data_IF_714797669588
#
_entry.id   IF_714797669588
#
_cell.length_a   1.000
_cell.length_b   1.000
_cell.length_c   1.000
_cell.angle_alpha   90.00
_cell.angle_beta   90.00
_cell.angle_gamma   90.00
#
_symmetry.space_group_name_H-M   'P 1'
#
loop_
_entity.id
_entity.type
_entity.pdbx_description
1 polymer ?
#
# COMPACT_ATOMS: atom_id res chain seq x y z
N UNK A 1 -22.69 -27.60 -5.43
CA UNK A 1 -23.88 -26.66 -5.31
C UNK A 1 -23.27 -25.28 -5.46
N UNK A 2 -23.97 -24.77 -6.11
CA UNK A 2 -23.73 -22.87 -6.71
C UNK A 2 -23.58 -22.35 -5.77
N UNK A 3 -22.34 -22.06 -5.30
CA UNK A 3 -22.34 -20.75 -4.25
C UNK A 3 -23.44 -19.16 -4.90
N UNK A 4 -23.71 -18.79 -3.93
CA UNK A 4 -24.33 -17.98 -4.03
C UNK A 4 -24.81 -17.04 -2.81
N UNK A 5 -25.08 -15.86 -3.07
CA UNK A 5 -25.30 -14.67 -1.65
C UNK A 5 -26.46 -13.64 -2.15
N UNK A 6 -27.14 -12.97 -1.28
CA UNK A 6 -28.23 -11.92 -1.11
C UNK A 6 -26.83 -10.79 -1.13
N UNK A 7 -27.42 -10.12 -1.82
CA UNK A 7 -25.86 -9.11 -2.00
C UNK A 7 -26.43 -7.22 -1.83
N UNK A 8 -26.32 -6.25 -1.29
CA UNK A 8 -27.08 -5.25 -1.10
C UNK A 8 -25.99 -4.51 -2.77
N UNK A 9 -27.18 -3.38 -3.22
CA UNK A 9 -26.94 -2.66 -4.58
C UNK A 9 -26.52 -1.56 -4.34
N UNK A 10 -25.91 -0.47 -4.83
CA UNK A 10 -25.87 0.80 -4.53
C UNK A 10 -26.96 1.43 -4.74
N UNK A 11 -27.80 1.38 -5.58
CA UNK A 11 -29.14 1.65 -5.70
C UNK A 11 -30.26 1.51 -4.94
N UNK A 12 -29.70 0.64 -3.48
CA UNK A 12 -30.83 0.03 -2.40
C UNK A 12 -31.79 -1.08 -3.15
N UNK A 13 -31.48 -1.92 -2.04
CA UNK A 13 -32.10 -3.21 -2.62
C UNK A 13 -31.27 -4.72 -2.16
N UNK A 14 -31.47 -5.51 -2.53
CA UNK A 14 -30.62 -6.71 -2.65
C UNK A 14 -30.91 -7.63 -4.18
N UNK A 15 -30.02 -8.10 -4.45
CA UNK A 15 -30.45 -9.11 -5.67
C UNK A 15 -29.37 -10.73 -4.91
N UNK A 16 -29.63 -11.48 -5.90
CA UNK A 16 -28.63 -12.53 -5.83
C UNK A 16 -27.62 -13.13 -6.77
N UNK A 17 -26.13 -12.73 -6.07
CA UNK A 17 -25.00 -12.76 -7.05
C UNK A 17 -24.84 -14.22 -7.05
N UNK A 18 -24.45 -14.66 -7.77
CA UNK A 18 -23.61 -16.73 -7.92
C UNK A 18 -22.26 -16.12 -8.40
N UNK A 19 -21.61 -16.73 -7.74
CA UNK A 19 -20.15 -16.72 -7.89
C UNK A 19 -19.63 -16.86 -9.56
N UNK A 20 -19.09 -16.71 -9.65
CA UNK A 20 -18.41 -16.60 -11.65
C UNK A 20 -16.55 -16.65 -12.02
N UNK A 21 -16.05 -16.36 -10.58
CA UNK A 21 -14.88 -16.23 -10.91
C UNK A 21 -14.13 -18.02 -10.72
N UNK A 22 -13.18 -18.04 -11.50
CA UNK A 22 -12.16 -18.88 -11.25
C UNK A 22 -10.91 -18.40 -10.28
N UNK A 23 -10.92 -19.33 -8.86
CA UNK A 23 -9.60 -19.04 -8.04
C UNK A 23 -8.11 -18.64 -8.96
N UNK A 24 -7.15 -17.61 -8.67
CA UNK A 24 -6.01 -17.67 -9.24
C UNK A 24 -5.15 -18.47 -8.16
N UNK A 25 -4.57 -19.67 -8.68
CA UNK A 25 -3.73 -20.28 -8.35
C UNK A 25 -2.62 -19.29 -6.89
N UNK A 26 -2.65 -20.18 -5.69
CA UNK A 26 -2.28 -19.90 -4.57
C UNK A 26 -0.47 -20.83 -4.68
N UNK A 27 -0.01 -20.37 -5.90
CA UNK A 27 1.91 -21.03 -5.91
C UNK A 27 2.57 -20.22 -5.50
N UNK A 28 3.44 -20.75 -5.14
CA UNK A 28 5.17 -20.37 -4.63
C UNK A 28 5.95 -19.76 -6.19
N UNK A 29 6.15 -18.47 -6.07
CA UNK A 29 6.58 -18.02 -7.28
C UNK A 29 8.20 -17.87 -6.09
N UNK A 30 9.25 -17.70 -7.33
CA UNK A 30 10.65 -16.90 -6.85
C UNK A 30 10.45 -15.57 -7.01
N UNK A 31 11.15 -14.39 -6.31
CA UNK A 31 11.05 -13.02 -6.88
C UNK A 31 11.26 -12.81 -8.35
N UNK A 32 10.28 -12.01 -8.62
CA UNK A 32 10.48 -11.41 -10.52
C UNK A 32 12.04 -10.45 -10.62
N UNK A 33 12.38 -11.41 -11.93
CA UNK A 33 13.91 -10.92 -12.40
C UNK A 33 13.60 -9.27 -13.34
N UNK A 34 12.72 -9.24 -13.60
CA UNK A 34 12.61 -7.57 -14.77
C UNK A 34 11.72 -7.04 -13.56
N UNK A 35 11.80 -6.70 -12.79
CA UNK A 35 10.64 -5.68 -11.74
C UNK A 35 10.92 -6.39 -9.97
N UNK A 36 11.30 -4.90 -9.74
CA UNK A 36 10.91 -4.72 -8.07
C UNK A 36 9.66 -4.55 -7.59
N UNK A 37 9.50 -5.71 -6.73
CA UNK A 37 8.08 -5.48 -6.57
C UNK A 37 7.61 -5.47 -5.29
N UNK A 38 7.11 -4.62 -4.29
CA UNK A 38 6.40 -4.57 -3.06
C UNK A 38 5.29 -4.57 -3.00
N UNK A 39 4.86 -4.93 -1.96
CA UNK A 39 3.11 -5.30 -1.70
C UNK A 39 3.49 -4.67 -0.18
N UNK A 40 2.27 -3.12 0.09
CA UNK A 40 1.91 -2.49 1.11
C UNK A 40 1.20 -3.37 2.28
N UNK A 41 1.75 -4.22 2.68
CA UNK A 41 0.93 -4.95 4.04
C UNK A 41 0.35 -4.49 4.85
N UNK A 42 -1.08 -4.39 5.36
CA UNK A 42 -1.74 -4.24 6.48
C UNK A 42 -1.66 -5.25 7.72
N UNK A 43 -2.14 -4.18 8.41
CA UNK A 43 -1.81 -5.26 10.15
C UNK A 43 -3.09 -5.85 10.61
N UNK A 44 -3.58 -6.52 11.20
CA UNK A 44 -4.28 -7.46 11.75
C UNK A 44 -4.74 -6.72 13.16
N UNK A 45 -5.74 -6.39 13.23
CA UNK A 45 -6.39 -6.17 15.12
C UNK A 45 -6.40 -7.62 15.93
N UNK A 46 -6.11 -7.63 17.38
CA UNK A 46 -6.24 -8.53 17.86
C UNK A 46 -8.02 -8.45 18.39
N UNK A 47 -9.05 -9.42 17.82
CA UNK A 47 -10.27 -9.33 18.15
C UNK A 47 -10.46 -9.70 19.52
N UNK A 48 -9.61 -9.73 20.67
CA UNK A 48 -9.59 -9.99 22.20
C UNK A 48 -9.26 -8.72 22.38
N UNK A 49 -8.76 -7.66 22.19
CA UNK A 49 -7.79 -6.69 21.96
C UNK A 49 -9.30 -5.16 21.84
N UNK A 50 -8.47 -3.99 22.75
CA UNK A 50 -9.62 -2.94 22.78
C UNK A 50 -8.84 -2.04 21.08
N UNK A 51 -9.43 -2.43 20.33
CA UNK A 51 -9.20 -1.44 18.74
C UNK A 51 -9.78 -0.80 18.46
N UNK A 52 -10.48 0.29 19.63
CA UNK A 52 -11.71 1.16 19.29
C UNK A 52 -10.81 2.42 18.65
N UNK A 53 -12.01 3.55 18.25
CA UNK A 53 -11.03 4.80 17.89
C UNK A 53 -10.50 5.47 19.00
N UNK A 54 -9.31 5.92 18.42
CA UNK A 54 -8.22 6.48 19.98
C UNK A 54 -7.66 5.95 20.68
N UNK A 55 -8.46 4.27 21.16
CA UNK A 55 -7.60 2.97 21.79
C UNK A 55 -5.80 2.79 20.77
N UNK A 56 -4.97 2.75 22.11
CA UNK A 56 -3.51 2.32 21.20
C UNK A 56 -4.14 1.05 20.40
N UNK A 57 -2.69 0.53 19.43
CA UNK A 57 -3.03 -0.70 19.22
C UNK A 57 -2.85 -1.66 19.60
N UNK A 58 -4.07 -2.78 19.53
CA UNK A 58 -3.69 -4.05 19.91
C UNK A 58 -3.77 -4.93 18.59
N UNK A 59 -2.81 -5.50 18.09
CA UNK A 59 -1.99 -6.41 17.19
C UNK A 59 -1.95 -7.78 17.36
N UNK A 60 -2.87 -8.57 16.38
CA UNK A 60 -2.78 -10.01 16.46
C UNK A 60 -1.22 -10.30 15.48
N UNK A 61 0.32 -10.49 16.75
CA UNK A 61 1.22 -10.90 15.71
C UNK A 61 1.27 -12.18 14.87
N UNK A 62 0.71 -13.22 15.33
CA UNK A 62 0.68 -13.79 14.74
C UNK A 62 0.11 -13.76 13.14
N UNK A 63 -1.14 -13.75 12.91
CA UNK A 63 -1.63 -13.40 11.67
C UNK A 63 -0.98 -11.86 10.73
N UNK A 64 -0.75 -11.12 11.24
CA UNK A 64 0.01 -10.06 10.67
C UNK A 64 1.16 -10.72 10.54
N UNK A 65 2.00 -11.16 10.90
CA UNK A 65 3.45 -11.94 10.57
C UNK A 65 2.92 -13.09 9.47
N UNK A 66 2.22 -13.76 10.07
CA UNK A 66 1.67 -14.87 8.83
C UNK A 66 1.34 -14.47 7.49
N UNK A 67 0.79 -13.26 7.27
CA UNK A 67 0.43 -12.14 6.14
C UNK A 67 1.78 -11.91 4.87
N UNK A 68 3.06 -11.37 6.01
CA UNK A 68 3.72 -10.97 5.47
C UNK A 68 4.81 -12.31 5.09
N UNK A 69 4.79 -13.49 5.75
CA UNK A 69 5.04 -14.59 5.33
C UNK A 69 4.45 -15.37 3.85
N UNK A 70 3.29 -15.16 3.90
CA UNK A 70 2.50 -15.40 2.78
C UNK A 70 3.03 -14.72 1.61
N UNK A 71 3.23 -12.93 1.05
CA UNK A 71 3.82 -12.16 0.55
C UNK A 71 4.93 -12.84 0.06
N UNK A 72 6.13 -12.75 1.07
CA UNK A 72 7.08 -13.74 0.61
C UNK A 72 7.61 -14.63 -0.29
N UNK A 73 6.36 -15.69 0.05
CA UNK A 73 6.08 -17.04 -0.31
C UNK A 73 6.04 -16.50 -1.80
N UNK A 74 5.01 -15.62 -1.87
CA UNK A 74 4.56 -15.46 -3.67
C UNK A 74 5.61 -14.21 -4.27
N UNK A 75 7.13 -14.26 -3.72
CA UNK A 75 7.85 -13.48 -4.44
C UNK A 75 7.69 -12.34 -4.07
N UNK A 76 6.80 -11.58 -3.54
CA UNK A 76 6.53 -10.19 -3.53
C UNK A 76 7.54 -9.83 -2.47
N UNK A 77 8.36 -8.43 -2.31
CA UNK A 77 9.03 -7.99 -1.13
C UNK A 77 7.82 -7.48 -0.51
N UNK A 78 8.27 -7.09 0.90
CA UNK A 78 7.32 -6.24 1.41
C UNK A 78 7.72 -5.02 2.52
N UNK A 79 6.50 -3.88 1.71
CA UNK A 79 6.65 -2.68 2.23
C UNK A 79 6.24 -2.22 3.59
N UNK A 80 6.97 -2.31 4.81
CA UNK A 80 6.29 -2.44 6.35
C UNK A 80 6.20 -0.87 6.47
N UNK A 81 4.96 -1.10 7.47
CA UNK A 81 4.49 -0.13 8.19
C UNK A 81 4.43 1.10 7.29
N UNK A 82 3.91 1.45 5.83
CA UNK A 82 3.36 2.24 5.00
C UNK A 82 1.89 2.32 5.59
N UNK A 83 0.95 3.60 4.79
CA UNK A 83 -0.11 3.98 5.28
C UNK A 83 -1.33 2.86 5.17
N UNK A 84 -0.93 1.54 4.65
CA UNK A 84 -2.13 0.23 4.42
C UNK A 84 -1.75 -0.35 5.54
N UNK A 85 -0.75 -0.69 6.25
CA UNK A 85 -0.89 -0.22 7.82
C UNK A 85 -1.12 0.09 8.39
N UNK A 86 -1.82 1.30 8.68
CA UNK A 86 -2.80 2.78 8.87
C UNK A 86 -2.13 3.37 10.06
N UNK A 87 -0.67 3.80 9.40
CA UNK A 87 -0.29 4.47 10.19
C UNK A 87 -0.61 6.31 10.05
N UNK A 88 -1.01 6.73 10.97
CA UNK A 88 -1.61 7.82 11.60
C UNK A 88 -3.12 7.86 11.54
N UNK A 89 -3.22 6.19 11.49
CA UNK A 89 -5.33 5.54 11.12
C UNK A 89 -5.35 4.61 12.12
N UNK A 90 -4.98 5.13 13.18
CA UNK A 90 -5.27 3.63 14.05
C UNK A 90 -3.87 3.21 14.47
N UNK A 91 -2.58 2.88 13.51
CA UNK A 91 -1.58 2.66 14.30
C UNK A 91 -0.26 3.21 14.61
N UNK A 92 -0.29 3.61 16.01
CA UNK A 92 0.82 4.45 16.87
C UNK A 92 2.33 4.25 16.71
N UNK A 93 2.66 4.73 16.75
CA UNK A 93 4.66 4.95 16.92
C UNK A 93 4.98 3.74 17.38
N UNK A 94 4.44 3.58 18.74
CA UNK A 94 5.06 2.16 19.75
C UNK A 94 4.54 0.98 19.00
N UNK A 95 3.90 0.17 18.51
CA UNK A 95 3.07 -0.52 17.75
C UNK A 95 3.71 -0.40 16.47
N UNK A 96 3.97 0.52 15.91
CA UNK A 96 5.14 0.63 14.46
C UNK A 96 6.29 -0.09 14.75
N UNK A 97 6.83 0.27 15.56
CA UNK A 97 8.71 0.13 16.00
C UNK A 97 8.64 -1.47 15.96
N UNK A 98 7.82 -1.76 16.71
CA UNK A 98 7.64 -3.22 16.91
C UNK A 98 7.42 -4.06 15.98
N UNK A 99 6.42 -3.66 15.31
CA UNK A 99 5.83 -4.01 13.82
C UNK A 99 7.14 -4.01 12.59
N UNK A 100 8.17 -3.23 12.67
CA UNK A 100 9.38 -3.07 11.91
C UNK A 100 9.98 -4.24 12.42
N UNK A 101 10.53 -4.05 13.78
CA UNK A 101 11.30 -5.22 14.33
C UNK A 101 10.94 -6.05 13.90
N UNK A 102 9.73 -6.74 14.05
CA UNK A 102 9.20 -7.72 13.98
C UNK A 102 9.76 -8.31 12.83
N UNK A 103 8.56 -7.87 12.05
CA UNK A 103 9.03 -7.82 10.18
C UNK A 103 10.12 -8.25 9.77
N UNK A 104 11.00 -6.97 10.23
CA UNK A 104 12.53 -7.56 9.82
C UNK A 104 13.38 -8.86 10.14
N UNK A 105 12.98 -9.24 11.33
CA UNK A 105 13.39 -10.31 12.14
C UNK A 105 13.46 -11.50 10.88
N UNK A 106 11.92 -11.82 10.45
CA UNK A 106 11.68 -12.58 9.73
C UNK A 106 11.72 -12.36 8.23
N UNK A 107 11.89 -11.42 7.84
CA UNK A 107 12.03 -10.67 6.19
C UNK A 107 13.12 -11.73 5.50
N UNK A 108 12.93 -12.57 4.45
CA UNK A 108 14.04 -13.19 3.85
C UNK A 108 15.17 -12.02 3.09
N UNK A 109 16.39 -12.30 3.25
CA UNK A 109 17.06 -11.86 2.43
C UNK A 109 17.06 -9.90 2.36
N UNK A 110 16.86 -9.19 1.95
CA UNK A 110 16.84 -7.85 1.49
C UNK A 110 15.41 -7.61 0.90
N UNK A 111 14.57 -8.42 1.65
CA UNK A 111 12.84 -8.69 0.43
C UNK A 111 12.22 -7.29 1.46
N UNK A 112 12.48 -6.36 2.40
CA UNK A 112 11.92 -5.72 2.97
C UNK A 112 11.98 -4.33 3.00
N UNK A 113 11.01 -3.28 2.86
CA UNK A 113 11.76 -1.49 3.05
C UNK A 113 10.68 -1.21 3.69
N UNK A 114 11.11 -0.22 4.97
CA UNK A 114 9.76 0.03 5.98
C UNK A 114 9.74 1.38 5.65
N UNK A 115 8.57 2.16 6.19
CA UNK A 115 8.32 3.41 6.14
C UNK A 115 8.92 4.20 7.45
N UNK A 116 9.80 5.46 6.84
CA UNK A 116 10.09 6.10 7.63
C UNK A 116 9.55 7.36 7.75
N UNK A 117 8.64 8.09 8.78
CA UNK A 117 7.47 9.42 8.77
C UNK A 117 8.00 10.11 10.09
N UNK A 118 6.71 11.04 10.41
CA UNK A 118 6.98 12.04 11.48
C UNK A 118 5.73 11.87 12.55
N UNK A 119 4.75 10.60 12.25
CA UNK A 119 3.67 10.74 12.65
C UNK A 119 3.83 10.38 14.15
N UNK A 120 4.84 10.39 14.73
CA UNK A 120 4.62 10.37 16.59
C UNK A 120 4.66 11.68 16.76
N UNK A 121 4.61 13.24 16.28
CA UNK A 121 4.60 13.86 15.88
C UNK A 121 3.16 14.34 16.46
N UNK A 122 2.87 15.49 17.64
CA UNK A 122 1.12 15.56 17.82
C UNK A 122 1.13 16.49 16.47
N UNK A 123 -0.57 16.80 15.99
CA UNK A 123 -0.70 17.20 15.31
C UNK A 123 -0.73 18.96 15.53
N UNK A 124 -0.12 19.61 14.13
CA UNK A 124 -0.17 21.54 15.18
C UNK A 124 1.32 21.38 13.96
N UNK A 125 1.54 22.84 14.40
CA UNK A 125 2.63 22.78 13.97
C UNK A 125 3.90 23.18 14.39
N UNK A 126 4.95 22.69 13.43
CA UNK A 126 6.26 22.42 14.24
C UNK A 126 7.47 22.54 13.30
N UNK A 127 8.94 23.56 13.94
CA UNK A 127 9.32 23.66 13.61
C UNK A 127 10.65 22.82 12.90
N UNK A 128 10.76 23.20 11.94
CA UNK A 128 11.94 22.49 11.11
C UNK A 128 12.36 21.39 11.40
N UNK A 129 13.53 21.72 12.69
CA UNK A 129 13.81 21.12 13.09
C UNK A 129 13.67 19.85 14.08
N UNK A 130 12.50 20.11 14.55
CA UNK A 130 11.41 19.20 15.15
C UNK A 130 11.11 18.14 14.62
N UNK A 131 10.66 18.56 13.17
CA UNK A 131 10.54 17.64 11.68
C UNK A 131 11.40 16.56 11.41
N UNK A 132 12.92 17.28 11.63
CA UNK A 132 14.17 16.79 10.78
C UNK A 132 14.31 15.25 12.20
N UNK A 133 14.31 15.89 13.54
CA UNK A 133 14.65 15.19 14.83
C UNK A 133 13.06 13.91 14.40
N UNK A 134 12.61 13.98 14.17
CA UNK A 134 11.14 12.93 14.45
C UNK A 134 11.43 12.09 13.10
N UNK A 135 12.17 12.87 11.92
CA UNK A 135 12.55 11.65 11.04
C UNK A 135 13.92 10.81 10.92
N UNK A 136 14.79 11.22 12.06
CA UNK A 136 15.79 10.93 12.36
C UNK A 136 15.66 9.76 13.04
N UNK A 137 14.63 10.02 14.36
CA UNK A 137 14.28 8.88 15.38
C UNK A 137 13.97 7.61 14.38
N UNK A 138 12.95 7.61 13.26
CA UNK A 138 12.66 6.59 12.80
C UNK A 138 13.52 5.90 11.62
N UNK A 139 14.40 6.87 11.20
CA UNK A 139 15.00 6.34 10.38
C UNK A 139 16.11 5.78 11.30
N UNK A 140 16.66 5.74 12.33
CA UNK A 140 17.47 5.17 13.23
C UNK A 140 17.02 4.07 13.14
N UNK A 141 15.13 3.61 13.58
CA UNK A 141 14.44 2.03 13.64
C UNK A 141 14.64 1.38 12.55
N UNK A 142 15.20 2.02 11.54
CA UNK A 142 15.41 0.96 10.08
C UNK A 142 16.41 0.84 9.94
N UNK A 143 17.58 1.81 10.04
CA UNK A 143 18.86 1.31 10.49
C UNK A 143 19.56 0.21 11.16
N UNK A 144 18.90 0.31 12.69
CA UNK A 144 18.86 -0.72 13.67
C UNK A 144 18.37 -2.03 12.74
N UNK A 145 17.31 -2.50 12.12
CA UNK A 145 17.00 -3.70 11.66
C UNK A 145 17.47 -3.59 10.28
N UNK A 146 18.32 -3.50 10.13
CA UNK A 146 18.97 -3.18 8.04
C UNK A 146 18.24 -3.21 7.38
N UNK A 147 16.91 -2.54 7.12
CA UNK A 147 15.91 -2.19 6.16
C UNK A 147 16.31 -1.28 5.26
N UNK A 148 16.16 -1.31 4.13
CA UNK A 148 16.03 -0.24 3.16
C UNK A 148 14.52 0.90 4.01
N UNK A 149 15.17 1.99 4.09
CA UNK A 149 13.96 3.09 4.39
C UNK A 149 13.25 3.78 2.86
N UNK A 150 12.25 3.95 3.26
CA UNK A 150 11.23 4.74 1.99
C UNK A 150 10.52 6.29 3.26
N UNK A 151 11.23 7.35 2.61
CA UNK A 151 11.11 8.53 3.24
C UNK A 151 9.26 9.23 2.46
N UNK A 152 8.62 8.96 4.03
CA UNK A 152 7.03 9.01 3.17
C UNK A 152 6.67 10.69 3.73
N UNK A 153 5.79 10.89 3.03
CA UNK A 153 5.40 12.42 3.21
C UNK A 153 4.52 12.61 4.10
N UNK A 154 5.30 13.52 5.05
CA UNK A 154 5.02 14.14 6.33
C UNK A 154 4.20 15.64 6.16
N UNK A 155 3.06 15.06 7.35
CA UNK A 155 1.92 16.36 7.45
C UNK A 155 2.95 17.70 8.00
N UNK A 156 3.51 16.95 9.10
CA UNK A 156 4.47 17.79 9.61
C UNK A 156 5.57 18.78 8.70
N UNK A 157 6.02 18.22 7.76
CA UNK A 157 6.81 18.63 7.22
C UNK A 157 6.11 19.68 6.20
N UNK A 158 4.81 19.32 5.62
CA UNK A 158 4.02 20.07 5.19
C UNK A 158 3.29 21.56 5.57
N UNK A 159 3.35 21.09 6.79
CA UNK A 159 2.90 22.48 7.72
C UNK A 159 4.08 23.35 7.97
N UNK A 160 5.16 23.02 8.02
CA UNK A 160 6.05 23.69 8.39
C UNK A 160 7.03 24.12 7.29
N UNK A 161 7.19 23.59 6.36
CA UNK A 161 7.64 24.33 5.03
C UNK A 161 7.02 25.32 4.47
N UNK A 162 7.86 26.50 4.28
CA UNK A 162 7.74 27.85 3.57
C UNK A 162 8.07 28.18 2.48
N UNK A 163 8.66 27.09 1.67
CA UNK A 163 9.28 26.88 0.21
C UNK A 163 9.79 25.70 0.04
N UNK A 164 9.95 25.33 -1.67
CA UNK A 164 10.88 24.46 -1.92
C UNK A 164 12.43 23.80 -1.27
N UNK A 165 12.73 25.06 -0.49
CA UNK A 165 14.10 24.90 -0.49
C UNK A 165 14.13 24.26 0.85
N UNK A 166 13.01 24.46 1.99
CA UNK A 166 12.93 23.65 3.03
C UNK A 166 12.47 22.11 3.08
N UNK A 167 11.87 21.41 1.77
CA UNK A 167 11.30 20.74 1.23
C UNK A 167 13.20 19.64 1.10
N UNK A 168 14.18 20.44 0.44
CA UNK A 168 15.40 19.82 -0.59
C UNK A 168 16.38 19.60 0.71
N UNK A 169 16.43 21.14 1.77
CA UNK A 169 17.34 21.01 3.06
C UNK A 169 16.90 19.64 3.91
N UNK A 170 15.36 19.48 4.59
CA UNK A 170 15.22 18.25 5.23
C UNK A 170 15.51 17.01 4.44
N UNK A 171 15.00 16.61 3.33
CA UNK A 171 15.53 15.62 2.57
C UNK A 171 17.08 15.28 2.59
N UNK A 172 17.86 16.32 1.68
CA UNK A 172 19.14 16.31 1.89
C UNK A 172 19.61 15.95 3.02
N UNK A 173 19.41 16.19 4.40
CA UNK A 173 20.46 15.64 5.16
C UNK A 173 19.92 14.13 5.63
N UNK A 174 18.73 14.16 5.62
CA UNK A 174 17.90 12.39 5.74
C UNK A 174 18.88 11.82 4.82
N UNK A 175 18.67 11.82 3.83
CA UNK A 175 19.47 11.43 2.67
C UNK A 175 21.16 11.14 2.77
N UNK A 176 21.73 12.09 3.65
CA UNK A 176 23.19 11.97 3.74
C UNK A 176 23.46 11.49 5.05
N UNK A 177 22.43 11.08 5.95
CA UNK A 177 22.36 10.20 7.46
C UNK A 177 22.30 8.55 6.80
N UNK A 178 21.49 8.15 5.67
CA UNK A 178 21.39 7.06 5.66
C UNK A 178 22.22 6.05 5.27
N UNK A 179 22.42 4.56 5.43
CA UNK A 179 23.71 3.91 5.62
C UNK A 179 23.17 3.40 4.04
N UNK A 180 21.51 3.02 3.81
CA UNK A 180 21.35 2.64 2.51
C UNK A 180 20.96 3.32 1.33
N UNK A 181 20.52 3.18 -0.03
CA UNK A 181 20.09 3.97 -0.62
C UNK A 181 18.15 4.05 -0.34
N UNK A 182 17.91 5.51 -0.37
CA UNK A 182 16.46 5.54 0.20
C UNK A 182 15.53 5.70 -0.99
N UNK A 183 14.30 5.19 -0.77
CA UNK A 183 13.20 5.33 -1.69
C UNK A 183 12.41 6.56 -1.32
N UNK A 184 12.34 7.87 -1.74
CA UNK A 184 11.24 8.67 -1.55
C UNK A 184 9.74 8.20 -2.13
N UNK A 185 8.81 9.06 -1.28
CA UNK A 185 7.78 8.79 -1.60
C UNK A 185 6.88 9.85 -1.98
N UNK A 186 6.57 10.31 -3.01
CA UNK A 186 5.33 11.10 -3.17
C UNK A 186 4.18 10.91 -3.38
N UNK A 187 3.09 11.19 -2.08
CA UNK A 187 1.82 10.95 -2.13
C UNK A 187 1.48 11.85 -2.05
N UNK A 188 -0.30 11.55 -3.01
CA UNK A 188 -0.99 13.03 -3.13
C UNK A 188 -2.52 12.93 -1.98
N UNK A 189 -2.82 14.03 -2.29
CA UNK A 189 -3.65 14.81 -1.40
C UNK A 189 -4.81 13.59 -1.56
N UNK A 190 -5.18 12.98 -2.26
CA UNK A 190 -6.40 12.44 -2.42
C UNK A 190 -5.82 10.68 -1.05
N UNK A 191 -5.13 10.98 -1.21
CA UNK A 191 -4.85 9.58 0.33
C UNK A 191 -4.52 10.43 1.28
N UNK A 192 -3.81 11.15 1.47
CA UNK A 192 -4.14 12.24 2.54
C UNK A 192 -4.01 14.15 2.35
N UNK A 193 -5.35 14.77 2.87
CA UNK A 193 -5.43 16.15 2.24
C UNK A 193 -4.54 17.27 2.60
N UNK A 194 -3.87 16.69 4.00
CA UNK A 194 -2.90 17.55 4.40
C UNK A 194 -1.29 17.61 4.05
N UNK A 195 -1.62 16.29 2.87
CA UNK A 195 -0.07 16.83 2.00
C UNK A 195 -0.47 17.76 0.27
N UNK A 196 -1.92 18.58 0.57
CA UNK A 196 -1.80 19.34 -0.33
C UNK A 196 -0.38 20.95 -0.39
N UNK A 197 0.11 20.71 -1.97
CA UNK A 197 0.87 21.37 -2.12
C UNK A 197 2.83 21.07 -1.88
N UNK A 198 2.49 19.90 -1.47
CA UNK A 198 3.64 18.39 -0.80
C UNK A 198 4.90 19.19 -1.91
N UNK A 199 5.98 18.94 -1.63
CA UNK A 199 7.38 19.68 -2.73
C UNK A 199 7.17 21.25 -2.80
N UNK A 200 6.45 21.88 -2.18
CA UNK A 200 6.32 23.75 -1.55
C UNK A 200 5.34 24.26 -3.28
N UNK A 201 4.76 23.27 -3.74
CA UNK A 201 3.97 23.82 -4.77
C UNK A 201 2.29 22.94 -5.28
N UNK A 202 1.77 24.15 -5.30
CA UNK A 202 0.20 23.15 -5.68
C UNK A 202 0.39 23.23 -7.17
N UNK A 203 1.43 23.42 -8.47
CA UNK A 203 1.72 22.79 -9.35
C UNK A 203 2.61 21.02 -9.30
N UNK A 204 1.92 20.25 -9.62
CA UNK A 204 2.60 19.35 -10.07
C UNK A 204 4.03 19.02 -10.89
N UNK A 205 3.90 20.19 -11.91
CA UNK A 205 4.88 20.49 -12.35
C UNK A 205 6.20 21.19 -11.65
N UNK A 206 5.92 22.29 -11.25
CA UNK A 206 7.04 22.53 -10.38
C UNK A 206 7.42 22.01 -9.15
N UNK A 207 6.66 21.11 -8.20
CA UNK A 207 7.09 20.18 -7.37
C UNK A 207 7.52 18.91 -8.06
N UNK A 208 7.56 18.56 -9.60
CA UNK A 208 8.34 17.57 -9.81
C UNK A 208 10.00 18.23 -10.27
N UNK A 209 9.88 19.60 -10.78
CA UNK A 209 11.28 20.19 -10.74
C UNK A 209 12.08 19.45 -9.79
N UNK A 210 11.41 20.15 -8.34
CA UNK A 210 12.09 20.57 -7.36
C UNK A 210 12.19 19.04 -6.66
N UNK A 211 11.60 17.78 -6.85
CA UNK A 211 12.09 16.30 -6.42
C UNK A 211 13.35 15.79 -7.91
N UNK A 212 12.77 16.23 -9.03
CA UNK A 212 14.34 15.70 -10.10
C UNK A 212 15.55 16.50 -9.80
N UNK A 213 15.75 17.68 -9.08
CA UNK A 213 16.52 18.04 -8.39
C UNK A 213 17.32 17.57 -7.63
N UNK A 214 15.90 17.42 -6.16
CA UNK A 214 16.74 16.82 -5.08
C UNK A 214 17.38 15.49 -5.42
N UNK A 215 16.75 14.79 -6.35
CA UNK A 215 17.55 12.96 -6.51
C UNK A 215 18.93 13.63 -7.54
N UNK A 216 19.38 14.52 -8.32
CA UNK A 216 20.15 14.88 -9.31
C UNK A 216 21.46 15.21 -8.11
N UNK A 217 21.02 15.81 -7.13
CA UNK A 217 22.15 16.34 -5.93
C UNK A 217 22.06 15.39 -5.43
N UNK A 218 21.83 14.23 -4.96
CA UNK A 218 22.06 13.43 -4.08
C UNK A 218 21.86 11.64 -4.85
N UNK A 219 21.99 11.71 -5.91
CA UNK A 219 22.19 10.30 -6.86
C UNK A 219 22.84 8.87 -5.57
N UNK A 220 23.84 8.97 -5.17
CA UNK A 220 24.61 8.04 -4.92
C UNK A 220 23.67 7.40 -3.01
N UNK A 221 22.24 8.36 -2.27
CA UNK A 221 21.79 8.33 -1.31
C UNK A 221 20.54 7.68 -1.75
N UNK A 222 19.61 7.47 -3.18
CA UNK A 222 18.47 7.72 -3.72
C UNK A 222 18.52 6.38 -4.51
N UNK A 223 18.05 5.23 -3.94
CA UNK A 223 17.61 4.35 -4.90
C UNK A 223 16.15 4.32 -6.00
N UNK A 224 15.09 5.22 -5.25
CA UNK A 224 14.20 5.50 -6.52
C UNK A 224 13.35 6.47 -5.74
N UNK A 225 11.94 6.68 -6.37
CA UNK A 225 11.06 7.48 -6.13
C UNK A 225 9.83 6.31 -6.01
N UNK A 226 8.65 6.95 -5.18
CA UNK A 226 7.50 5.81 -5.12
C UNK A 226 6.31 7.16 -5.72
N UNK A 227 5.51 7.29 -6.37
CA UNK A 227 4.79 8.11 -6.97
C UNK A 227 3.21 7.55 -6.66
N UNK A 228 2.50 8.16 -5.91
CA UNK A 228 0.94 7.89 -5.68
C UNK A 228 0.18 9.47 -5.92
N UNK A 229 0.33 9.45 -7.40
CA UNK A 229 -0.09 10.61 -7.94
C UNK A 229 -1.89 9.97 -8.14
N UNK A 230 -2.04 9.01 -8.92
CA UNK A 230 -3.17 8.18 -9.84
C UNK A 230 -3.32 8.81 -10.78
N UNK A 231 -2.06 9.32 -11.45
CA UNK A 231 -2.24 10.12 -12.62
C UNK A 231 -0.74 9.11 -13.55
N UNK A 232 -1.17 8.45 -14.33
CA UNK A 232 -0.09 7.60 -15.19
C UNK A 232 0.54 8.29 -16.25
N UNK A 233 -0.02 9.52 -17.01
CA UNK A 233 0.63 9.95 -17.59
C UNK A 233 1.85 11.02 -16.90
N UNK A 234 1.16 11.70 -15.90
CA UNK A 234 2.30 12.64 -14.74
C UNK A 234 3.16 11.25 -14.37
N UNK A 235 3.02 10.45 -13.68
CA UNK A 235 4.52 9.25 -13.58
C UNK A 235 5.23 8.72 -14.57
N UNK A 236 4.65 8.41 -15.62
CA UNK A 236 5.65 8.55 -16.78
C UNK A 236 6.63 9.88 -17.14
N UNK A 237 5.84 11.13 -17.34
CA UNK A 237 6.70 12.36 -17.32
C UNK A 237 7.70 12.64 -16.51
N UNK A 238 7.52 11.96 -14.97
CA UNK A 238 8.61 12.32 -14.28
C UNK A 238 9.31 10.76 -14.20
N UNK A 239 9.14 9.54 -14.57
CA UNK A 239 10.37 8.67 -14.92
C UNK A 239 10.66 8.85 -15.98
N UNK A 240 10.17 9.62 -16.99
CA UNK A 240 11.51 10.12 -18.19
C UNK A 240 12.53 11.01 -17.71
N UNK A 241 12.67 11.76 -16.43
CA UNK A 241 13.31 12.69 -15.97
C UNK A 241 14.38 12.35 -15.08
N UNK A 242 14.41 10.90 -14.80
CA UNK A 242 14.65 10.80 -13.65
C UNK A 242 16.78 10.36 -13.82
N UNK A 243 17.16 10.80 -13.69
CA UNK A 243 18.48 10.19 -14.25
C UNK A 243 18.92 8.62 -13.60
N UNK A 244 19.61 8.16 -14.63
CA UNK A 244 19.98 6.89 -15.28
C UNK A 244 20.39 5.80 -13.69
N UNK A 245 19.72 5.16 -13.49
CA UNK A 245 20.20 4.49 -12.43
C UNK A 245 19.22 4.59 -11.31
N UNK A 246 18.04 5.51 -11.06
CA UNK A 246 17.08 6.03 -10.75
C UNK A 246 15.96 5.51 -10.54
N UNK A 247 14.93 4.62 -9.67
CA UNK A 247 14.09 3.90 -9.56
C UNK A 247 12.91 4.37 -9.76
N UNK A 248 11.65 3.97 -10.37
CA UNK A 248 10.30 4.91 -10.62
C UNK A 248 9.98 3.61 -9.89
N UNK A 249 8.62 3.61 -8.29
CA UNK A 249 8.02 2.84 -7.80
C UNK A 249 6.36 3.15 -7.94
N UNK A 250 5.74 2.46 -8.94
CA UNK A 250 4.42 2.99 -9.36
C UNK A 250 3.50 2.73 -8.03
N UNK A 251 2.85 3.95 -7.58
CA UNK A 251 2.30 3.80 -6.32
C UNK A 251 0.65 4.11 -6.53
N UNK A 252 0.34 4.11 -8.15
CA UNK A 252 -1.01 4.01 -8.85
C UNK A 252 -1.87 3.09 -8.71
N UNK A 253 -2.02 2.87 -7.69
CA UNK A 253 -3.33 1.75 -7.48
C UNK A 253 -4.74 1.75 -8.79
N UNK A 254 -4.75 2.40 -9.86
CA UNK A 254 -5.52 2.52 -10.79
C UNK A 254 -5.19 1.86 -12.02
N UNK A 255 -3.49 2.30 -12.82
CA UNK A 255 -2.92 2.12 -13.77
C UNK A 255 -1.68 1.63 -13.71
N UNK A 256 -1.54 0.75 -12.46
CA UNK A 256 -0.20 -0.48 -12.38
C UNK A 256 -0.11 -1.16 -13.48
N UNK A 257 -1.27 -1.87 -14.24
CA UNK A 257 -0.65 -2.99 -14.93
C UNK A 257 0.47 -1.86 -16.16
N UNK A 258 -0.65 -0.74 -16.37
CA UNK A 258 0.86 -0.19 -17.97
C UNK A 258 1.88 0.38 -17.57
N UNK A 259 1.91 1.00 -15.98
CA UNK A 259 2.97 1.74 -16.01
C UNK A 259 4.08 0.42 -15.46
N UNK A 260 3.67 -0.62 -15.15
CA UNK A 260 4.61 -1.85 -14.79
C UNK A 260 5.18 -2.20 -15.85
N UNK A 261 4.21 -2.67 -16.87
CA UNK A 261 5.18 -3.20 -18.02
C UNK A 261 5.52 -2.12 -19.42
N UNK A 262 5.66 -0.62 -18.78
CA UNK A 262 6.28 0.40 -19.54
C UNK A 262 6.44 0.34 -20.86
N UNK A 263 7.38 0.74 -21.52
CA UNK A 263 7.26 0.89 -23.00
C UNK A 263 8.88 0.34 -22.79
N UNK A 264 9.41 0.53 -24.88
CA UNK A 264 10.23 0.15 -25.18
C UNK A 264 12.10 0.60 -24.50
N UNK A 265 11.57 1.54 -23.48
CA UNK A 265 13.16 2.40 -23.14
C UNK A 265 12.94 2.55 -21.54
N UNK A 266 11.68 2.54 -20.93
CA UNK A 266 11.53 2.69 -19.33
C UNK A 266 10.46 1.56 -18.84
N UNK A 267 10.24 1.36 -17.37
CA UNK A 267 8.88 1.02 -16.96
C UNK A 267 8.95 1.40 -15.39
N UNK A 268 7.90 1.69 -14.79
CA UNK A 268 7.92 1.54 -13.44
C UNK A 268 8.43 0.11 -12.61
N UNK A 269 9.24 0.00 -11.40
CA UNK A 269 9.09 -0.94 -10.63
C UNK A 269 7.71 -0.54 -9.60
N UNK A 270 7.49 -1.73 -8.87
CA UNK A 270 5.57 -1.45 -7.79
C UNK A 270 6.45 -1.28 -6.27
N UNK A 271 5.80 -0.42 -5.71
CA UNK A 271 5.18 -0.59 -4.42
C UNK A 271 4.13 0.14 -4.07
N UNK A 272 2.84 -1.06 -3.77
CA UNK A 272 1.19 -0.49 -4.24
C UNK A 272 0.88 -1.64 -3.17
N UNK A 273 -0.21 -0.60 -2.53
CA UNK A 273 -1.39 -0.97 -1.63
C UNK A 273 -2.03 -1.87 -2.19
N UNK A 274 -2.45 -2.36 -3.31
CA UNK A 274 -3.31 -3.22 -3.92
C UNK A 274 -2.63 -4.84 -3.93
N UNK A 275 -1.61 -4.60 -4.40
CA UNK A 275 -0.82 -6.17 -4.05
C UNK A 275 -0.90 -7.06 -2.75
N UNK A 276 -1.18 -6.34 -1.73
CA UNK A 276 -2.15 -7.06 -0.99
C UNK A 276 -3.02 -7.84 -0.75
N UNK A 277 -4.44 -7.27 -1.58
CA UNK A 277 -5.18 -7.94 -2.05
C UNK A 277 -5.68 -8.66 -3.26
N UNK A 278 -4.44 -8.38 -4.10
CA UNK A 278 -4.25 -8.91 -4.93
C UNK A 278 -3.19 -10.21 -5.67
N UNK A 279 -2.25 -10.48 -4.41
CA UNK A 279 -1.15 -11.19 -4.24
C UNK A 279 -0.79 -12.06 -5.19
N UNK A 280 -1.47 -13.04 -4.96
CA UNK A 280 -1.43 -14.22 -6.17
C UNK A 280 -1.85 -13.78 -7.49
N UNK A 281 -2.84 -12.85 -8.29
CA UNK A 281 -2.44 -12.26 -9.46
C UNK A 281 -1.44 -11.67 -10.04
N UNK A 282 -0.81 -10.55 -8.68
CA UNK A 282 0.37 -9.95 -9.02
C UNK A 282 1.72 -10.63 -9.57
N UNK A 283 1.50 -11.64 -8.58
CA UNK A 283 3.01 -13.02 -8.37
C UNK A 283 2.61 -13.49 -9.98
N UNK A 284 1.54 -13.95 -10.33
CA UNK A 284 1.90 -14.86 -11.62
C UNK A 284 2.06 -13.73 -13.06
N UNK A 285 1.45 -12.71 -12.82
CA UNK A 285 1.47 -11.04 -13.66
C UNK A 285 3.01 -11.24 -14.19
N UNK A 286 3.82 -10.48 -13.07
CA UNK A 286 5.10 -10.53 -13.02
C UNK A 286 6.05 -11.55 -13.29
N UNK A 287 5.94 -12.83 -12.87
CA UNK A 287 5.78 -14.02 -13.35
C UNK A 287 5.70 -14.20 -14.84
N UNK A 288 4.61 -14.03 -15.64
CA UNK A 288 4.21 -14.07 -16.88
C UNK A 288 5.18 -12.42 -17.59
N UNK A 289 5.20 -12.14 -17.15
CA UNK A 289 6.75 -10.53 -17.62
C UNK A 289 7.72 -11.04 -17.81
N UNK A 290 8.41 -11.86 -16.82
CA UNK A 290 9.74 -12.26 -16.95
C UNK A 290 9.94 -13.57 -18.32
N UNK A 291 8.58 -14.19 -18.68
CA UNK A 291 8.74 -14.90 -18.98
C UNK A 291 8.59 -14.59 -20.48
N UNK A 292 8.15 -12.96 -21.24
CA UNK A 292 8.01 -12.27 -21.97
C UNK A 292 6.82 -12.42 -22.63
N UNK A 293 5.79 -13.45 -21.79
CA UNK A 293 3.95 -13.38 -22.20
C UNK A 293 3.19 -12.48 -21.59
N UNK A 294 3.31 -11.15 -22.44
CA UNK A 294 2.51 -9.80 -22.23
C UNK A 294 0.95 -10.45 -22.50
N UNK A 295 0.29 -11.29 -23.27
CA UNK A 295 -0.75 -11.58 -23.22
C UNK A 295 -1.34 -12.44 -22.36
N UNK A 296 -0.73 -13.20 -21.46
CA UNK A 296 -0.60 -14.10 -20.18
C UNK A 296 -0.67 -12.71 -19.03
N UNK A 297 0.34 -11.75 -18.75
CA UNK A 297 0.18 -10.66 -18.03
C UNK A 297 -0.84 -9.63 -17.95
N UNK A 298 -1.67 -9.49 -19.13
CA UNK A 298 -2.46 -8.28 -19.80
C UNK A 298 -3.67 -9.30 -19.31
N UNK A 299 -3.80 -10.81 -19.20
CA UNK A 299 -4.98 -10.86 -18.78
C UNK A 299 -5.40 -11.36 -17.35
N UNK A 300 -3.84 -11.43 -16.69
CA UNK A 300 -4.28 -12.16 -15.50
C UNK A 300 -4.60 -10.34 -14.68
N UNK A 301 -4.22 -9.24 -15.03
CA UNK A 301 -3.86 -8.18 -14.70
C UNK A 301 -5.29 -7.41 -15.02
N UNK A 302 -5.39 -7.24 -15.84
CA UNK A 302 -7.31 -6.85 -16.63
C UNK A 302 -8.21 -7.38 -15.17
N UNK A 303 -9.42 -8.03 -14.84
CA UNK A 303 -9.95 -8.26 -14.42
C UNK A 303 -9.62 -7.72 -12.54
N UNK A 304 -8.14 -7.51 -12.60
CA UNK A 304 -7.85 -6.65 -11.35
C UNK A 304 -7.76 -5.29 -11.22
N UNK A 305 -8.10 -4.34 -12.45
CA UNK A 305 -7.88 -3.12 -12.49
C UNK A 305 -9.52 -2.42 -11.82
N UNK A 306 -10.72 -3.01 -11.96
CA UNK A 306 -12.28 -3.02 -11.55
C UNK A 306 -12.26 -2.48 -9.88
N UNK A 307 -11.71 -4.09 -9.70
CA UNK A 307 -11.32 -3.97 -8.60
C UNK A 307 -10.82 -2.98 -7.41
N UNK A 308 -9.49 -2.96 -8.10
CA UNK A 308 -8.51 -1.64 -7.11
C UNK A 308 -8.78 -0.20 -7.55
N UNK A 309 -10.10 0.04 -8.51
CA UNK A 309 -10.50 1.10 -8.43
C UNK A 309 -11.47 1.25 -7.55
N UNK A 310 -12.22 0.38 -6.92
CA UNK A 310 -13.37 0.19 -6.37
C UNK A 310 -13.13 0.26 -4.74
N UNK A 311 -11.88 -0.56 -4.44
CA UNK A 311 -11.07 -0.30 -3.15
C UNK A 311 -10.31 1.13 -2.74
N UNK A 312 -9.70 1.42 -4.24
CA UNK A 312 -9.46 2.86 -3.68
C UNK A 312 -10.28 4.47 -3.67
N UNK A 313 -11.36 3.61 -4.43
CA UNK A 313 -12.28 5.00 -4.99
C UNK A 313 -12.70 5.79 -3.29
N UNK A 314 -12.56 7.19 -4.02
CA UNK A 314 -12.95 8.15 -2.65
C UNK A 314 -13.96 7.56 -1.79
N UNK A 315 -13.78 8.05 0.05
CA UNK A 315 -12.65 8.57 -0.01
C UNK A 315 -11.53 7.66 -0.13
N UNK A 316 -9.95 8.28 -0.60
CA UNK A 316 -9.04 7.17 -1.19
C UNK A 316 -8.25 6.52 0.10
N UNK A 317 -8.14 7.03 1.42
CA UNK A 317 -7.77 6.83 2.41
C UNK A 317 -8.62 5.92 3.08
N UNK A 318 -9.45 5.46 2.86
CA UNK A 318 -10.15 4.14 3.42
C UNK A 318 -10.14 3.17 2.78
N UNK A 319 -9.16 2.70 1.41
CA UNK A 319 -8.74 2.01 0.84
C UNK A 319 -8.18 0.47 1.93
N UNK A 320 -7.82 0.96 2.69
CA UNK A 320 -7.18 -0.25 3.98
C UNK A 320 -8.28 -0.94 4.11
N UNK A 321 -9.39 -0.32 4.97
CA UNK A 321 -10.84 -1.22 4.63
C UNK A 321 -10.86 -2.48 4.02
N UNK A 322 -10.77 -2.22 2.45
CA UNK A 322 -11.21 -3.01 1.52
C UNK A 322 -9.94 -4.37 1.33
N UNK A 323 -8.79 -3.91 1.44
CA UNK A 323 -7.87 -4.68 1.73
C UNK A 323 -7.69 -6.00 3.08
N UNK A 324 -8.05 -5.35 4.46
CA UNK A 324 -8.31 -5.87 5.40
C UNK A 324 -9.42 -6.91 4.89
N UNK A 325 -10.51 -6.44 4.46
CA UNK A 325 -11.93 -7.07 3.81
C UNK A 325 -10.96 -8.67 3.29
N UNK A 326 -10.80 -8.25 2.31
CA UNK A 326 -9.85 -9.19 1.41
C UNK A 326 -9.36 -9.85 2.17
N UNK A 327 -8.35 -9.61 2.63
CA UNK A 327 -7.08 -10.68 3.91
C UNK A 327 -8.40 -11.69 4.39
N UNK A 328 -9.48 -11.01 5.27
CA UNK A 328 -10.37 -11.47 5.81
C UNK A 328 -10.91 -12.79 5.01
N UNK A 329 -11.69 -12.33 4.05
CA UNK A 329 -12.25 -13.14 3.34
C UNK A 329 -11.37 -14.36 2.88
N UNK A 330 -10.46 -14.31 2.91
CA UNK A 330 -9.23 -15.29 1.94
C UNK A 330 -8.71 -16.14 3.00
N UNK A 331 -8.64 -15.88 4.29
CA UNK A 331 -8.35 -16.80 5.59
C UNK A 331 -7.49 -16.45 6.12
N UNK A 332 -6.61 -15.03 5.82
CA UNK A 332 -5.50 -14.58 6.04
C UNK A 332 -5.60 -14.20 7.78
N UNK A 333 -6.84 -14.03 8.04
CA UNK A 333 -6.97 -12.99 9.70
C UNK A 333 -8.19 -14.06 10.29
N UNK A 334 -8.26 -13.55 11.61
CA UNK A 334 -9.56 -14.62 11.99
C UNK A 334 -10.67 -13.69 12.14
N UNK A 335 -10.65 -12.62 11.96
CA UNK A 335 -12.22 -11.41 12.13
C UNK A 335 -12.01 -10.45 11.01
N UNK A 336 -13.01 -9.28 10.96
CA UNK A 336 -12.72 -7.87 10.23
C UNK A 336 -12.45 -6.95 10.95
N UNK A 337 -12.09 -7.31 12.17
CA UNK A 337 -11.83 -5.63 13.15
C UNK A 337 -10.23 -5.36 12.90
N UNK A 338 -10.05 -4.12 12.84
CA UNK A 338 -9.13 -3.39 12.31
C UNK A 338 -8.42 -2.28 13.30
N UNK A 339 -7.41 -2.17 13.49
CA UNK A 339 -6.99 -1.09 14.25
C UNK A 339 -7.69 0.44 14.63
N UNK A 340 -8.16 1.40 15.48
CA UNK A 340 -8.87 2.38 15.09
C UNK A 340 -10.57 2.09 14.76
N UNK A 341 -10.79 0.88 14.63
CA UNK A 341 -12.51 0.68 14.69
C UNK A 341 -12.85 1.08 13.11
N UNK A 342 -11.23 1.06 12.08
CA UNK A 342 -11.53 1.32 10.77
C UNK A 342 -12.16 0.57 9.89
N UNK A 343 -12.82 -0.64 10.16
CA UNK A 343 -13.45 -1.63 9.77
C UNK A 343 -15.26 -1.05 9.31
N UNK A 344 -15.45 -0.12 9.85
CA UNK A 344 -16.22 0.49 9.43
C UNK A 344 -16.20 2.19 8.31
N UNK A 345 -15.25 2.13 7.78
CA UNK A 345 -14.51 2.78 6.92
C UNK A 345 -15.27 3.30 5.35
N UNK A 346 -16.30 1.66 5.38
CA UNK A 346 -16.95 1.16 3.81
C UNK A 346 -18.14 0.99 4.66
N UNK A 347 -19.07 0.93 3.73
CA UNK A 347 -20.61 0.45 3.90
C UNK A 347 -20.87 -0.78 3.08
N UNK A 348 -21.70 -1.40 3.79
CA UNK A 348 -21.98 -2.89 3.13
C UNK A 348 -22.34 -3.01 1.94
N UNK A 349 -22.91 -2.10 1.01
CA UNK A 349 -22.96 -1.89 -0.34
C UNK A 349 -21.33 -1.83 -1.51
N UNK A 350 -21.13 -0.92 -0.23
CA UNK A 350 -19.27 -0.58 -1.05
C UNK A 350 -18.53 -2.30 -0.56
N UNK A 351 -18.77 -2.78 -0.08
CA UNK A 351 -18.46 -4.14 0.54
C UNK A 351 -18.33 -5.10 -0.48
N UNK A 352 -19.96 -4.96 -0.69
CA UNK A 352 -20.37 -5.81 -1.36
C UNK A 352 -20.04 -6.22 -3.08
N UNK A 353 -19.82 -4.78 -3.54
CA UNK A 353 -19.29 -4.26 -4.90
C UNK A 353 -17.74 -5.06 -4.66
N UNK A 354 -17.15 -4.52 -3.62
CA UNK A 354 -15.64 -5.01 -3.31
C UNK A 354 -15.76 -6.86 -3.66
N UNK A 355 -16.65 -7.32 -3.10
CA UNK A 355 -16.63 -9.01 -2.92
C UNK A 355 -17.02 -9.45 -4.69
N UNK A 356 -18.30 -8.87 -5.26
CA UNK A 356 -18.22 -9.30 -6.84
C UNK A 356 -16.95 -9.11 -7.84
N UNK A 357 -16.29 -7.76 -7.25
CA UNK A 357 -15.56 -7.44 -8.50
C UNK A 357 -14.00 -8.50 -8.19
N UNK A 358 -13.59 -8.66 -6.75
CA UNK A 358 -12.79 -10.07 -5.92
C UNK A 358 -13.39 -11.00 -6.57
N UNK A 359 -14.44 -11.64 -6.85
CA UNK A 359 -14.95 -13.12 -7.31
C UNK A 359 -14.59 -12.53 -8.75
N UNK A 360 -15.01 -11.90 -9.52
CA UNK A 360 -14.76 -11.60 -10.92
C UNK A 360 -12.86 -11.84 -11.20
N UNK A 361 -12.12 -11.26 -10.42
CA UNK A 361 -11.06 -11.20 -10.84
C UNK A 361 -10.31 -12.61 -10.28
N UNK A 362 -10.71 -13.21 -9.79
CA UNK A 362 -10.25 -14.92 -9.44
C UNK A 362 -9.40 -14.46 -7.89
N UNK A 363 -9.79 -13.79 -7.21
CA UNK A 363 -8.81 -13.37 -5.74
C UNK A 363 -9.34 -14.22 -4.62
N UNK A 364 -10.58 -14.49 -4.50
CA UNK A 364 -11.19 -14.85 -3.86
C UNK A 364 -11.00 -16.53 -4.00
N UNK A 365 -9.64 -16.78 -3.30
CA UNK A 365 -8.75 -17.93 -3.47
C UNK A 365 -9.40 -19.26 -2.62
N UNK A 366 -10.28 -18.90 -1.45
CA UNK A 366 -10.91 -20.03 -0.92
C UNK A 366 -12.36 -19.49 -0.54
N UNK A 367 -13.22 -19.66 -1.94
CA UNK A 367 -14.95 -18.60 -2.19
C UNK A 367 -15.75 -19.60 -1.15
N UNK A 368 -15.57 -20.63 -0.73
CA UNK A 368 -16.43 -20.99 0.26
C UNK A 368 -16.25 -20.18 1.57
N UNK A 369 -15.46 -20.30 1.82
CA UNK A 369 -14.94 -19.32 3.19
C UNK A 369 -15.26 -17.93 3.00
N UNK A 370 -14.98 -17.20 1.74
CA UNK A 370 -15.40 -16.41 1.81
C UNK A 370 -17.22 -15.62 1.25
N UNK A 371 -17.84 -16.70 1.40
CA UNK A 371 -19.26 -16.82 1.19
C UNK A 371 -19.86 -16.63 2.29
N UNK A 372 -19.16 -17.83 3.28
CA UNK A 372 -19.44 -17.72 4.46
C UNK A 372 -19.05 -16.92 5.85
N UNK A 373 -18.15 -16.11 5.33
CA UNK A 373 -17.68 -14.90 6.01
C UNK A 373 -18.52 -13.77 5.62
N UNK A 374 -18.40 -13.61 4.13
CA UNK A 374 -19.37 -12.54 4.48
C UNK A 374 -21.02 -12.60 4.31
N UNK A 375 -21.48 -13.46 4.28
CA UNK A 375 -22.92 -14.15 5.08
C UNK A 375 -23.02 -13.76 6.21
N UNK A 376 -22.04 -13.90 7.22
CA UNK A 376 -22.23 -13.58 8.70
C UNK A 376 -22.05 -11.89 8.88
N UNK A 377 -21.12 -11.17 7.88
CA UNK A 377 -20.85 -10.12 7.94
C UNK A 377 -22.95 -9.47 7.70
N UNK A 378 -23.18 -9.97 6.70
CA UNK A 378 -24.27 -9.08 5.95
C UNK A 378 -25.01 -9.52 7.11
N UNK A 379 -25.18 -10.52 7.90
CA UNK A 379 -26.41 -10.83 9.18
C UNK A 379 -26.25 -9.58 10.34
N UNK A 380 -25.23 -9.89 10.67
CA UNK A 380 -24.39 -8.79 11.52
C UNK A 380 -24.78 -7.11 11.26
N UNK A 381 -25.01 -6.73 10.20
CA UNK A 381 -25.61 -5.84 9.69
C UNK A 381 -27.39 -5.51 9.23
N UNK A 382 -27.39 -6.53 9.52
CA UNK A 382 -29.03 -6.38 9.57
C UNK A 382 -29.61 -6.60 7.81
N UNK A 383 -28.65 -7.69 7.06
CA UNK A 383 -29.57 -8.31 5.82
C UNK A 383 -29.27 -9.36 5.62
N UNK A 384 -30.78 -9.98 5.51
CA UNK A 384 -31.02 -11.47 5.26
C UNK A 384 -30.04 -12.23 3.63
N UNK A 385 -29.15 -12.70 3.83
CA UNK A 385 -27.73 -13.32 3.00
C UNK A 385 -28.14 -14.84 2.53
#
# INVERSE_FOLDING_TARGET
MTMQLRLPTSGGGLETYRLVGDPVADSRFAPAQSRLAFAAAHVVADPLGDNSPGAPAVIDWDHTLGFRRHLWSLGLSVAEAMDTAQRGMGLDWTATQELIRRSAAEAPDDRIAVGVGTDQLAPGQHQLGAVIAAYEEQLAVAEDVGAQPILMASRALCAAATSPDDYRKVYAQLLGQSSRPVILHWLGSMFDPALEGYWGSDSLDLAADVVVQLIAENLGNVDGIKVSLLDAAREVALRNRLPEGVRLYTGDDFNYPELIRGDDQHHSDALLGIFAAIAPAAAAALKALDDGDLAAYEQIFAPTVPLARQIFSAPTYYYKTGIAFLAWLNGHQPGFGMVGGLQTGRSLPHLADTFRLADAAGVLTRPELAVDRFRKLLVVGGVDA
#
